data_IF_859050828948
#
_entry.id   IF_859050828948
#
_cell.length_a   1.000
_cell.length_b   1.000
_cell.length_c   1.000
_cell.angle_alpha   90.00
_cell.angle_beta   90.00
_cell.angle_gamma   90.00
#
_symmetry.space_group_name_H-M   'P 1'
#
loop_
_entity.id
_entity.type
_entity.pdbx_description
1 polymer ?
#
# COMPACT_ATOMS: atom_id res chain seq x y z
N UNK A 1 -6.98 14.36 11.25
CA UNK A 1 -7.00 14.10 9.59
C UNK A 1 -8.35 13.43 10.11
N UNK A 2 -9.47 13.22 9.79
CA UNK A 2 -10.08 12.22 10.06
C UNK A 2 -10.32 11.67 9.17
N UNK A 3 -10.03 10.22 8.34
CA UNK A 3 -9.94 10.11 6.96
C UNK A 3 -11.13 9.09 6.91
N UNK A 4 -11.84 10.23 6.43
CA UNK A 4 -13.75 9.40 6.13
C UNK A 4 -13.61 8.67 5.16
N UNK A 5 -13.04 7.50 5.22
CA UNK A 5 -13.42 6.47 4.55
C UNK A 5 -14.83 6.20 3.61
N UNK A 6 -16.11 6.60 4.26
CA UNK A 6 -17.31 6.70 3.77
C UNK A 6 -17.75 7.07 2.66
N UNK A 7 -16.93 7.83 1.62
CA UNK A 7 -16.49 8.48 0.48
C UNK A 7 -15.74 7.84 -0.57
N UNK A 8 -15.02 7.13 0.04
CA UNK A 8 -13.57 6.20 -1.10
C UNK A 8 -14.80 5.02 -1.90
N UNK A 9 -14.24 5.73 -3.26
CA UNK A 9 -14.44 4.41 -4.76
C UNK A 9 -14.76 3.11 -4.05
N UNK A 10 -13.89 2.38 -2.74
CA UNK A 10 -14.22 1.15 -2.80
C UNK A 10 -14.90 0.84 -1.79
N UNK A 11 -15.82 1.32 -1.14
CA UNK A 11 -16.66 1.57 -0.10
C UNK A 11 -18.00 1.95 -1.12
N UNK A 12 -18.43 2.39 -1.80
CA UNK A 12 -19.09 3.06 -3.44
C UNK A 12 -19.46 1.36 -3.50
N UNK A 13 -18.53 1.01 -4.01
CA UNK A 13 -18.25 -0.14 -4.72
C UNK A 13 -18.99 -1.62 -3.89
N UNK A 14 -18.64 -1.07 -2.62
CA UNK A 14 -18.70 -2.34 -1.81
C UNK A 14 -20.45 -1.92 -1.31
N UNK A 15 -20.79 -1.10 -0.97
CA UNK A 15 -22.41 -0.93 -0.90
C UNK A 15 -23.50 -1.47 -2.25
N UNK A 16 -22.84 -0.82 -3.34
CA UNK A 16 -23.55 -1.36 -4.66
C UNK A 16 -23.47 -3.02 -4.80
N UNK A 17 -22.78 -3.22 -4.60
CA UNK A 17 -22.92 -4.72 -4.56
C UNK A 17 -22.94 -6.09 -3.32
N UNK A 18 -23.54 -4.96 -2.35
CA UNK A 18 -24.23 -5.43 -1.17
C UNK A 18 -23.35 -5.93 -0.11
N UNK A 19 -21.47 -5.93 -0.61
CA UNK A 19 -20.56 -6.71 0.31
C UNK A 19 -20.38 -6.25 1.87
N UNK A 20 -19.96 -6.75 2.62
CA UNK A 20 -19.14 -6.30 3.92
C UNK A 20 -17.89 -6.20 3.73
N UNK A 21 -16.89 -5.04 3.80
CA UNK A 21 -15.41 -5.62 4.06
C UNK A 21 -14.87 -6.50 4.55
N UNK A 22 -15.43 -7.24 5.42
CA UNK A 22 -14.75 -8.60 6.03
C UNK A 22 -15.18 -9.71 4.86
N UNK A 23 -16.47 -9.30 4.28
CA UNK A 23 -16.85 -10.62 3.19
C UNK A 23 -15.76 -10.51 1.86
N UNK A 24 -15.92 -9.19 1.61
CA UNK A 24 -15.07 -8.92 0.33
C UNK A 24 -13.06 -9.40 0.70
N UNK A 25 -12.61 -9.43 1.97
CA UNK A 25 -11.48 -9.68 2.63
C UNK A 25 -11.01 -11.14 2.36
N UNK A 26 -12.49 -11.89 3.10
CA UNK A 26 -12.77 -13.35 2.76
C UNK A 26 -12.25 -14.13 1.57
N UNK A 27 -12.89 -13.27 0.39
CA UNK A 27 -13.01 -13.75 -0.81
C UNK A 27 -11.52 -13.32 -2.01
N UNK A 28 -10.89 -12.32 -1.30
CA UNK A 28 -9.32 -11.70 -1.70
C UNK A 28 -8.80 -12.95 -1.32
N UNK A 29 -8.79 -13.70 0.11
CA UNK A 29 -8.13 -14.80 0.82
C UNK A 29 -7.03 -13.44 1.62
N UNK A 30 -7.31 -12.14 2.04
CA UNK A 30 -6.20 -11.29 2.84
C UNK A 30 -7.42 -11.04 4.27
N UNK A 31 -6.35 -10.30 5.15
CA UNK A 31 -7.14 -9.71 5.99
C UNK A 31 -7.73 -8.72 6.47
N UNK A 32 -8.68 -7.97 6.78
CA UNK A 32 -9.93 -6.82 7.03
C UNK A 32 -9.01 -5.89 6.70
N UNK A 33 -7.88 -6.04 7.62
CA UNK A 33 -7.11 -4.56 7.37
C UNK A 33 -6.56 -3.73 6.39
N UNK A 34 -6.51 -4.88 4.84
CA UNK A 34 -5.84 -4.60 4.06
C UNK A 34 -6.72 -3.67 3.11
N UNK A 35 -7.96 -4.37 2.83
CA UNK A 35 -9.37 -3.46 2.54
C UNK A 35 -9.58 -2.42 3.40
N UNK A 36 -9.27 -2.12 4.82
CA UNK A 36 -9.22 -1.04 5.25
C UNK A 36 -8.15 0.11 4.43
N UNK A 37 -6.54 -0.49 4.27
CA UNK A 37 -5.78 0.25 3.95
C UNK A 37 -6.55 0.87 2.43
N UNK A 38 -6.93 0.18 1.73
CA UNK A 38 -7.70 0.82 0.17
C UNK A 38 -8.44 1.92 0.38
N UNK A 39 -9.42 1.84 1.34
CA UNK A 39 -10.40 2.41 1.43
C UNK A 39 -9.84 3.68 1.93
N UNK A 40 -8.86 3.61 2.76
CA UNK A 40 -7.94 4.76 3.23
C UNK A 40 -6.87 5.33 2.44
N UNK A 41 -6.98 4.61 1.09
CA UNK A 41 -6.10 5.36 0.10
C UNK A 41 -4.60 5.09 0.19
N UNK A 42 -4.44 4.00 1.18
CA UNK A 42 -3.06 3.62 1.34
C UNK A 42 -2.36 2.54 0.93
N UNK A 43 -1.29 2.67 0.52
CA UNK A 43 -0.38 1.02 -0.13
C UNK A 43 -0.68 -0.14 0.46
N UNK A 44 -0.90 -0.84 -0.58
CA UNK A 44 -1.09 -2.29 0.18
C UNK A 44 0.04 -3.08 -1.02
N UNK A 45 0.30 -4.57 -0.61
CA UNK A 45 1.02 -5.60 -1.81
C UNK A 45 0.45 -5.48 -2.54
N UNK A 46 1.05 -5.41 -4.10
CA UNK A 46 0.78 -5.64 -5.54
C UNK A 46 -0.04 -6.73 -5.30
N UNK A 47 0.79 -7.92 -4.62
CA UNK A 47 -0.68 -9.18 -4.94
C UNK A 47 -2.25 -9.20 -4.72
N UNK A 48 -2.50 -8.79 -3.28
CA UNK A 48 -3.20 -8.40 -3.36
C UNK A 48 -4.28 -7.01 -3.90
N UNK A 49 -3.27 -6.07 -4.32
CA UNK A 49 -3.39 -5.07 -5.24
C UNK A 49 -4.14 -5.54 -6.67
N UNK A 50 -4.18 -6.46 -7.27
CA UNK A 50 -4.40 -7.05 -8.28
C UNK A 50 -5.30 -8.47 -8.13
N UNK A 51 -5.53 -8.93 -7.17
CA UNK A 51 -6.29 -9.41 -6.37
C UNK A 51 -7.81 -8.69 -6.22
N UNK A 52 -7.48 -7.43 -5.56
CA UNK A 52 -8.88 -6.65 -5.91
C UNK A 52 -8.90 -5.85 -7.38
N UNK A 53 -8.60 -5.73 -8.34
CA UNK A 53 -8.47 -4.99 -9.63
C UNK A 53 -9.20 -6.37 -10.77
N UNK A 54 -8.98 -7.69 -10.08
CA UNK A 54 -9.68 -8.87 -10.79
C UNK A 54 -10.98 -8.66 -10.25
N UNK A 55 -11.49 -9.08 -8.97
CA UNK A 55 -12.56 -8.74 -8.59
C UNK A 55 -13.41 -7.90 -8.74
N UNK A 56 -12.64 -6.42 -8.93
CA UNK A 56 -13.75 -5.20 -9.13
C UNK A 56 -13.82 -5.02 -10.36
N UNK A 57 -13.18 -6.10 -11.44
CA UNK A 57 -13.13 -5.79 -12.64
C UNK A 57 -12.78 -4.39 -13.05
N UNK A 58 -11.78 -3.98 -12.36
CA UNK A 58 -11.02 -2.96 -13.02
C UNK A 58 -11.38 -1.39 -12.46
N UNK A 59 -12.27 -1.76 -11.68
CA UNK A 59 -13.41 0.06 -11.38
C UNK A 59 -12.86 0.19 -9.85
N UNK A 60 -12.28 -0.21 -9.16
CA UNK A 60 -10.86 -0.62 -7.99
C UNK A 60 -9.59 -0.26 -8.62
N UNK A 61 -8.57 0.60 -8.40
CA UNK A 61 -7.27 0.99 -8.95
C UNK A 61 -6.74 0.99 -6.74
N UNK A 62 -6.32 0.17 -6.19
CA UNK A 62 -5.55 0.18 -5.48
C UNK A 62 -4.19 0.49 -5.74
N UNK A 63 -3.55 1.61 -4.40
CA UNK A 63 -2.36 1.87 -5.03
C UNK A 63 -1.32 0.82 -4.55
N UNK A 64 -0.39 0.89 -5.08
CA UNK A 64 0.66 -0.34 -4.48
C UNK A 64 1.90 0.20 -3.58
N UNK A 65 2.26 -0.78 -2.85
CA UNK A 65 3.58 -0.60 -2.60
C UNK A 65 4.71 -0.36 -3.49
N UNK A 66 5.53 0.42 -3.11
CA UNK A 66 6.69 0.53 -4.31
C UNK A 66 7.25 -0.93 -3.95
N UNK A 67 7.69 -1.69 -5.18
CA UNK A 67 8.57 -3.20 -5.24
C UNK A 67 9.88 -2.22 -5.18
N UNK A 68 10.81 -2.26 -3.96
CA UNK A 68 11.73 -1.48 -3.50
C UNK A 68 11.87 -1.45 -2.43
N UNK A 69 12.32 -1.25 -1.15
CA UNK A 69 12.49 -0.91 -0.39
C UNK A 69 13.99 -0.37 -0.78
N UNK A 70 13.97 1.09 -0.76
CA UNK A 70 15.36 1.96 -0.78
C UNK A 70 15.50 1.41 1.11
N UNK A 71 16.32 0.55 0.88
CA UNK A 71 16.93 0.13 2.42
C UNK A 71 18.08 1.13 2.22
N UNK A 72 17.71 2.15 3.21
CA UNK A 72 18.24 3.97 3.30
C UNK A 72 19.96 3.85 3.26
N UNK A 73 20.50 3.96 1.83
CA UNK A 73 21.55 3.98 1.82
C UNK A 73 22.77 3.89 3.32
N UNK A 74 23.28 3.04 3.57
CA UNK A 74 24.08 2.84 4.78
C UNK A 74 25.24 4.09 4.10
N UNK A 75 25.42 5.47 5.12
CA UNK A 75 26.44 5.99 4.64
C UNK A 75 27.52 5.06 4.92
N UNK A 76 28.26 4.97 3.88
CA UNK A 76 29.76 4.65 4.05
C UNK A 76 30.85 5.56 4.04
N UNK A 77 31.11 5.97 5.49
CA UNK A 77 31.40 6.79 5.89
C UNK A 77 33.23 6.45 5.74
N UNK A 78 33.26 6.76 4.50
CA UNK A 78 34.61 7.00 4.09
C UNK A 78 35.81 7.55 5.22
N UNK A 79 36.09 7.36 6.28
CA UNK A 79 37.16 7.67 7.38
C UNK A 79 38.74 7.60 6.42
N UNK A 80 38.90 8.26 5.09
CA UNK A 80 40.06 8.10 4.33
C UNK A 80 41.09 9.37 5.58
N UNK A 81 41.89 8.77 5.84
CA UNK A 81 42.92 10.08 7.08
C UNK A 81 43.59 10.55 5.63
N UNK A 82 43.24 12.03 5.81
CA UNK A 82 44.13 12.41 5.24
C UNK A 82 45.49 12.97 6.16
N UNK A 83 46.33 12.06 5.57
CA UNK A 83 47.83 12.43 6.14
C UNK A 83 48.16 14.00 6.38
N UNK A 84 48.53 14.71 7.47
CA UNK A 84 49.40 15.57 7.62
C UNK A 84 50.40 15.92 6.03
N UNK A 85 50.38 17.00 5.16
CA UNK A 85 51.66 17.44 4.49
C UNK A 85 51.81 19.03 4.61
N UNK A 86 52.22 19.67 5.65
CA UNK A 86 52.81 20.55 5.80
C UNK A 86 54.46 20.58 5.91
N UNK A 87 54.66 21.24 5.12
CA UNK A 87 56.17 21.75 4.56
C UNK A 87 56.14 23.09 3.70
#
# INVERSE_FOLDING_TARGET
MSYDYKNSEMEKWLIKNHMSTTELAKRIGCSRPVILKVKYGKPICPMYAQRIMEMTKGKIKPKMNRVGRERGKRKIINNSTEKQSLS
#
